data_IF_462405646426
#
_entry.id   IF_462405646426
#
_cell.length_a   1.000
_cell.length_b   1.000
_cell.length_c   1.000
_cell.angle_alpha   90.00
_cell.angle_beta   90.00
_cell.angle_gamma   90.00
#
_symmetry.space_group_name_H-M   'P 1'
#
loop_
_entity.id
_entity.type
_entity.pdbx_description
1 polymer ?
#
# COMPACT_ATOMS: atom_id res chain seq x y z
N UNK A 1 -8.00 -12.12 -10.54
CA UNK A 1 -8.85 -11.27 -9.41
C UNK A 1 -7.52 -10.68 -9.08
N UNK A 2 -8.11 -9.55 -8.51
CA UNK A 2 -7.80 -8.39 -8.06
C UNK A 2 -6.61 -8.20 -6.56
N UNK A 3 -5.52 -7.70 -6.15
CA UNK A 3 -4.78 -7.93 -5.18
C UNK A 3 -4.97 -6.04 -4.75
N UNK A 4 -5.44 -6.05 -3.36
CA UNK A 4 -5.00 -5.43 -2.41
C UNK A 4 -4.22 -5.23 -1.27
N UNK A 5 -3.05 -4.69 -1.33
CA UNK A 5 -1.99 -4.72 -0.45
C UNK A 5 -1.38 -3.54 -0.04
N UNK A 6 -1.07 -3.14 1.42
CA UNK A 6 -0.45 -2.38 1.86
C UNK A 6 0.57 -2.51 2.90
N UNK A 7 1.62 -2.04 2.83
CA UNK A 7 3.20 -1.82 3.64
C UNK A 7 3.02 -1.02 4.69
N UNK A 8 3.13 -1.28 5.78
CA UNK A 8 3.48 -0.49 7.07
C UNK A 8 4.82 -0.87 7.91
N UNK A 9 4.83 -0.33 8.73
CA UNK A 9 6.05 -0.25 9.25
C UNK A 9 7.03 0.67 9.92
N UNK A 10 7.73 0.55 10.83
CA UNK A 10 8.98 1.90 11.09
C UNK A 10 9.11 2.54 10.31
N UNK A 11 9.46 3.94 10.08
CA UNK A 11 10.20 4.79 9.38
C UNK A 11 11.81 4.33 9.10
N UNK A 12 11.80 4.96 7.33
CA UNK A 12 13.25 4.16 6.99
C UNK A 12 13.38 2.81 7.03
N UNK A 13 12.83 1.65 6.89
CA UNK A 13 12.90 0.42 6.86
C UNK A 13 12.74 -0.15 5.23
N UNK A 14 12.33 0.92 4.57
CA UNK A 14 12.22 0.25 3.24
C UNK A 14 10.99 0.00 2.77
N UNK A 15 10.02 0.54 3.41
CA UNK A 15 8.51 0.16 2.82
C UNK A 15 8.36 0.81 1.40
N UNK A 16 8.54 2.07 1.13
CA UNK A 16 8.70 2.77 -0.17
C UNK A 16 9.44 2.10 -1.33
N UNK A 17 10.50 1.49 -0.92
CA UNK A 17 11.03 0.56 -1.99
C UNK A 17 10.42 -0.78 -2.71
N UNK A 18 10.08 -1.29 -1.32
CA UNK A 18 9.38 -2.41 -1.50
C UNK A 18 7.74 -2.30 -2.31
N UNK A 19 7.57 -1.23 -1.95
CA UNK A 19 5.94 -0.78 -2.78
C UNK A 19 6.07 -0.42 -3.96
N UNK A 20 7.40 0.17 -4.50
CA UNK A 20 7.83 0.38 -5.70
C UNK A 20 7.80 -0.57 -7.02
N UNK A 21 9.10 -1.38 -5.78
CA UNK A 21 9.16 -2.81 -6.39
C UNK A 21 8.21 -3.69 -6.80
N UNK A 22 7.11 -3.50 -5.75
CA UNK A 22 5.49 -4.23 -5.96
C UNK A 22 4.55 -3.76 -7.06
N UNK A 23 4.74 -3.04 -7.24
CA UNK A 23 3.79 -1.85 -8.71
C UNK A 23 4.51 -2.77 -9.67
N UNK A 24 6.01 -2.55 -9.77
CA UNK A 24 6.58 -2.86 -11.02
C UNK A 24 6.68 -4.40 -11.46
N UNK A 25 6.67 -5.20 -10.10
CA UNK A 25 6.61 -6.75 -10.11
C UNK A 25 5.18 -6.91 -11.29
N UNK A 26 3.83 -5.94 -9.83
CA UNK A 26 2.54 -6.13 -11.30
C UNK A 26 2.47 -5.96 -12.63
N UNK A 27 3.19 -5.01 -13.00
CA UNK A 27 2.95 -4.26 -14.24
C UNK A 27 3.87 -4.95 -15.13
N UNK A 28 4.91 -5.69 -14.82
CA UNK A 28 5.70 -6.65 -15.29
C UNK A 28 5.09 -7.88 -16.18
N UNK A 29 4.76 -8.19 -15.29
CA UNK A 29 3.57 -9.62 -14.78
C UNK A 29 2.37 -9.51 -16.07
N UNK A 30 1.84 -8.01 -16.72
CA UNK A 30 0.61 -7.30 -17.40
C UNK A 30 -0.66 -7.62 -16.66
N UNK A 31 -0.30 -6.99 -15.24
CA UNK A 31 -1.83 -7.60 -14.44
C UNK A 31 -1.83 -5.72 -13.69
N UNK A 32 -2.44 -5.14 -14.87
CA UNK A 32 -2.90 -3.71 -15.14
C UNK A 32 -4.58 -3.64 -15.21
N UNK A 33 -5.10 -2.61 -14.70
CA UNK A 33 -4.34 -1.64 -13.84
C UNK A 33 -4.19 -1.51 -12.80
N UNK A 34 -2.96 -1.24 -12.44
CA UNK A 34 -2.71 -0.80 -11.07
C UNK A 34 -2.62 0.27 -10.24
N UNK A 35 -3.31 0.87 -8.67
CA UNK A 35 -3.37 2.07 -8.24
C UNK A 35 -2.40 2.06 -7.43
N UNK A 36 -1.27 2.88 -7.19
CA UNK A 36 0.16 2.95 -6.71
C UNK A 36 -1.03 4.18 -5.58
N UNK A 37 -0.76 4.22 -4.20
CA UNK A 37 -0.74 4.85 -3.27
C UNK A 37 -0.25 5.31 -2.35
N UNK A 38 0.33 6.72 -2.85
CA UNK A 38 1.21 7.01 -1.58
C UNK A 38 0.60 7.76 -0.10
N UNK A 39 0.81 7.09 0.78
CA UNK A 39 -0.10 7.08 2.54
C UNK A 39 0.90 8.23 2.66
N UNK A 40 1.93 8.46 2.49
CA UNK A 40 2.82 8.90 3.35
C UNK A 40 2.90 10.56 3.27
N UNK A 41 3.03 11.42 4.36
CA UNK A 41 2.69 12.90 4.33
C UNK A 41 4.22 13.41 3.88
N UNK A 42 5.19 12.88 3.18
CA UNK A 42 6.50 12.99 2.93
C UNK A 42 6.45 12.72 1.19
N UNK A 43 5.70 11.78 0.97
CA UNK A 43 5.51 11.68 -0.40
C UNK A 43 6.69 11.08 -1.49
N UNK A 44 7.09 10.26 -0.38
CA UNK A 44 8.39 9.42 -1.27
C UNK A 44 8.25 7.66 -2.88
N UNK A 45 7.10 7.46 -2.51
CA UNK A 45 7.06 6.29 -3.58
C UNK A 45 6.92 7.16 -4.88
N UNK A 46 6.75 8.38 -5.64
CA UNK A 46 6.62 8.91 -6.66
C UNK A 46 8.27 9.10 -7.11
N UNK A 47 9.01 9.28 -6.01
CA UNK A 47 10.65 9.43 -6.06
C UNK A 47 11.21 7.81 -6.54
N UNK A 48 10.44 6.82 -6.15
CA UNK A 48 10.83 5.83 -6.09
C UNK A 48 10.80 5.09 -7.44
N UNK A 49 9.57 5.40 -7.79
CA UNK A 49 8.94 5.18 -9.17
C UNK A 49 9.31 6.18 -10.11
N UNK A 50 9.89 7.20 -10.28
CA UNK A 50 10.77 8.11 -11.04
C UNK A 50 9.53 9.06 -12.03
N UNK A 51 8.82 9.40 -11.40
CA UNK A 51 7.62 10.05 -11.42
C UNK A 51 7.34 11.41 -10.80
N UNK A 52 7.19 12.64 -12.17
CA UNK A 52 6.18 13.80 -11.15
C UNK A 52 4.60 14.10 -10.48
N UNK A 53 4.56 14.17 -9.89
CA UNK A 53 3.14 14.85 -9.32
C UNK A 53 2.73 16.37 -9.48
N UNK A 54 1.33 16.88 -9.78
CA UNK A 54 1.13 18.04 -9.86
C UNK A 54 0.37 18.37 -8.76
N UNK A 55 -0.52 17.72 -7.93
CA UNK A 55 -1.43 18.03 -6.83
C UNK A 55 -1.22 16.89 -5.72
N UNK A 56 -1.64 16.93 -4.80
CA UNK A 56 -1.74 15.91 -3.60
C UNK A 56 -3.70 16.13 -3.04
N UNK A 57 -3.73 14.75 -2.83
CA UNK A 57 -5.23 15.07 -2.26
C UNK A 57 -5.33 15.88 -0.81
N UNK A 58 -4.39 16.18 0.03
CA UNK A 58 -4.50 17.15 0.59
C UNK A 58 -4.84 18.40 0.14
N UNK A 59 -3.60 18.66 -0.56
CA UNK A 59 -3.77 19.80 -1.12
C UNK A 59 -5.40 20.59 -1.89
N UNK A 60 -5.44 19.91 -2.65
CA UNK A 60 -6.72 19.45 -3.42
C UNK A 60 -7.95 19.99 -2.45
N UNK A 61 -7.90 19.32 -1.82
CA UNK A 61 -9.08 19.28 -0.49
C UNK A 61 -8.99 21.01 0.35
N UNK A 62 -8.31 21.21 0.23
CA UNK A 62 -7.77 22.58 1.12
C UNK A 62 -7.87 23.82 0.00
N UNK A 63 -7.29 23.56 -1.11
CA UNK A 63 -8.00 24.29 -2.29
C UNK A 63 -9.41 24.25 -2.39
N UNK A 64 -10.47 23.67 -2.59
CA UNK A 64 -11.74 23.59 -2.44
C UNK A 64 -12.35 24.14 -1.05
N UNK A 65 -11.84 23.93 -0.11
CA UNK A 65 -12.26 24.61 0.92
C UNK A 65 -12.46 26.30 0.97
N UNK A 66 -11.07 26.93 0.62
CA UNK A 66 -10.79 28.39 0.41
C UNK A 66 -11.17 29.05 -1.26
N UNK A 67 -11.33 28.30 -1.99
CA UNK A 67 -11.81 28.75 -3.44
C UNK A 67 -12.86 28.80 -3.76
N UNK A 68 -13.77 28.27 -2.70
CA UNK A 68 -15.31 28.08 -3.55
C UNK A 68 -16.00 27.47 -2.30
N UNK A 69 -15.98 29.16 -1.72
CA UNK A 69 -17.06 29.12 -0.68
C UNK A 69 -18.47 29.05 -0.86
N UNK A 70 -18.88 28.63 -1.53
CA UNK A 70 -20.45 28.20 -1.93
C UNK A 70 -20.42 27.38 -2.08
N UNK A 71 -19.63 25.99 -2.63
CA UNK A 71 -19.84 24.85 -3.12
C UNK A 71 -20.65 23.79 -1.76
N UNK A 72 -21.83 23.30 -1.67
CA UNK A 72 -22.53 22.69 -0.44
C UNK A 72 -22.97 21.24 -1.75
N UNK A 73 -22.96 20.19 -0.53
CA UNK A 73 -23.65 18.90 -1.32
C UNK A 73 -23.00 18.34 -2.71
N UNK A 74 -23.27 17.93 -3.80
CA UNK A 74 -23.11 16.95 -4.61
C UNK A 74 -22.60 17.82 -5.69
N UNK A 75 -22.55 18.99 -6.03
CA UNK A 75 -21.86 20.00 -6.74
C UNK A 75 -20.49 20.23 -5.91
N UNK A 76 -19.94 20.15 -4.38
CA UNK A 76 -18.93 19.95 -3.69
C UNK A 76 -18.12 18.54 -4.24
N UNK A 77 -19.11 17.68 -4.48
CA UNK A 77 -18.58 16.25 -4.48
C UNK A 77 -17.88 16.16 -5.66
N UNK A 78 -18.58 16.43 -7.02
CA UNK A 78 -18.18 16.51 -8.48
C UNK A 78 -16.89 17.35 -8.40
N UNK A 79 -16.95 18.56 -7.60
CA UNK A 79 -15.98 19.61 -8.06
C UNK A 79 -14.54 18.47 -7.23
N UNK A 80 -14.71 17.93 -6.06
CA UNK A 80 -13.66 16.94 -5.41
C UNK A 80 -13.28 15.74 -5.78
N UNK A 81 -13.85 15.40 -6.65
CA UNK A 81 -13.99 14.09 -7.92
C UNK A 81 -12.99 14.36 -8.83
N UNK A 82 -13.16 15.41 -9.75
CA UNK A 82 -12.64 16.09 -10.50
C UNK A 82 -11.49 16.55 -10.66
N UNK A 83 -11.06 17.00 -10.12
CA UNK A 83 -9.58 17.80 -9.10
C UNK A 83 -9.04 16.27 -8.66
N UNK A 84 -9.77 15.49 -8.03
CA UNK A 84 -8.94 13.91 -7.54
C UNK A 84 -8.25 13.61 -8.83
N UNK A 85 -9.62 12.89 -9.95
CA UNK A 85 -9.14 12.71 -11.20
C UNK A 85 -7.58 13.20 -12.03
N UNK A 86 -7.76 14.64 -12.25
CA UNK A 86 -6.84 15.25 -12.49
C UNK A 86 -5.76 15.15 -11.38
N UNK A 87 -5.32 14.73 -10.44
CA UNK A 87 -4.59 14.73 -9.80
C UNK A 87 -3.50 12.78 -8.90
N UNK A 88 -4.51 12.15 -10.19
CA UNK A 88 -3.80 10.92 -10.92
C UNK A 88 -2.47 11.60 -12.10
N UNK A 89 -1.19 10.75 -11.51
CA UNK A 89 -0.77 10.20 -12.59
C UNK A 89 -0.58 9.29 -13.24
N UNK A 90 -0.90 9.35 -14.38
CA UNK A 90 -1.50 8.27 -15.40
C UNK A 90 0.36 7.60 -15.93
N UNK A 91 0.21 6.14 -15.89
CA UNK A 91 1.83 5.67 -16.43
C UNK A 91 1.60 4.48 -16.72
N UNK A 92 2.20 4.41 -17.91
CA UNK A 92 2.09 2.57 -18.58
C UNK A 92 1.83 1.48 -17.54
N UNK A 93 0.19 1.20 -17.12
CA UNK A 93 0.03 -0.41 -16.34
C UNK A 93 0.28 0.53 -15.14
N UNK A 94 0.19 1.79 -14.64
CA UNK A 94 -0.57 2.00 -13.43
C UNK A 94 -0.71 3.28 -12.95
N UNK A 95 -1.10 3.56 -12.26
CA UNK A 95 -1.97 5.54 -11.75
C UNK A 95 -1.26 5.58 -10.24
N UNK A 96 -0.75 6.51 -10.03
CA UNK A 96 -0.03 6.86 -8.72
C UNK A 96 -1.42 8.26 -7.97
N UNK A 97 -1.79 8.18 -6.80
CA UNK A 97 -1.95 9.27 -6.64
C UNK A 97 -1.61 9.07 -4.97
N UNK A 98 -1.26 10.53 -4.29
CA UNK A 98 -0.29 11.02 -3.65
C UNK A 98 -0.78 11.86 -2.55
N UNK A 99 -1.16 11.43 -1.42
CA UNK A 99 -1.77 11.89 -0.04
C UNK A 99 -1.15 13.39 0.02
N UNK A 100 -0.09 13.28 0.18
CA UNK A 100 0.94 14.85 0.58
C UNK A 100 0.67 15.37 1.75
N UNK A 101 1.42 16.76 2.47
CA UNK A 101 0.80 16.94 3.56
C UNK A 101 -0.48 18.05 3.48
N UNK A 102 -1.41 18.15 4.25
CA UNK A 102 -2.09 18.76 3.87
C UNK A 102 -1.70 20.25 4.53
N UNK A 103 -1.64 21.43 3.77
CA UNK A 103 -1.50 23.31 3.56
C UNK A 103 -2.75 23.26 4.48
N UNK A 104 -2.17 24.14 6.06
CA UNK A 104 -2.71 24.82 6.75
C UNK A 104 -3.19 24.29 8.25
N UNK A 105 -3.79 24.98 9.39
CA UNK A 105 -4.44 24.54 10.47
C UNK A 105 -5.21 23.70 10.69
N UNK A 106 -5.37 22.47 9.67
CA UNK A 106 -6.08 21.01 9.36
C UNK A 106 -5.45 20.19 10.46
N UNK A 107 -6.15 19.55 11.07
CA UNK A 107 -6.14 18.15 11.70
C UNK A 107 -5.65 17.54 10.49
N UNK A 108 -4.55 16.34 11.14
CA UNK A 108 -4.42 15.04 9.90
C UNK A 108 -5.41 13.90 9.43
N UNK A 109 -6.43 14.20 10.87
CA UNK A 109 -7.64 13.56 10.78
C UNK A 109 -8.44 13.38 9.49
N UNK A 110 -8.36 14.86 8.94
CA UNK A 110 -9.00 15.60 7.34
C UNK A 110 -8.64 14.98 6.28
N UNK A 111 -7.03 15.12 6.07
CA UNK A 111 -6.39 14.56 5.30
C UNK A 111 -6.86 12.97 4.80
N UNK A 112 -6.32 12.09 5.78
CA UNK A 112 -6.98 11.02 5.90
C UNK A 112 -8.14 10.33 5.58
N UNK A 113 -9.42 11.19 5.68
CA UNK A 113 -10.65 11.43 5.31
C UNK A 113 -11.36 11.45 3.89
N UNK A 114 -10.23 12.46 3.82
CA UNK A 114 -9.99 12.60 2.25
C UNK A 114 -9.70 11.28 1.42
N UNK A 115 -8.41 11.32 1.72
CA UNK A 115 -7.78 9.86 1.00
C UNK A 115 -8.80 8.65 0.99
N UNK A 116 -9.36 8.68 2.42
CA UNK A 116 -10.25 7.72 2.26
C UNK A 116 -11.35 7.30 1.01
N UNK A 117 -12.02 8.56 1.08
CA UNK A 117 -13.40 8.94 0.52
C UNK A 117 -12.54 8.96 -1.19
N UNK A 118 -11.53 8.90 -1.40
CA UNK A 118 -10.74 9.14 -2.71
C UNK A 118 -10.44 7.14 -3.22
N UNK A 119 -9.91 6.24 -2.21
CA UNK A 119 -9.55 5.07 -2.10
C UNK A 119 -11.01 4.44 -2.19
N UNK A 120 -11.89 4.60 -1.70
CA UNK A 120 -13.16 4.35 -1.30
C UNK A 120 -13.77 3.94 -3.23
N UNK A 121 -13.54 5.05 -3.59
CA UNK A 121 -14.37 4.70 -5.47
C UNK A 121 -13.02 4.97 -6.25
N UNK A 122 -12.17 4.64 -5.74
CA UNK A 122 -11.26 4.48 -7.13
C UNK A 122 -10.85 3.05 -7.22
N UNK A 123 -10.73 2.48 -5.66
CA UNK A 123 -10.43 0.84 -5.97
C UNK A 123 -11.61 -0.25 -6.32
N UNK A 124 -12.84 0.48 -7.15
CA UNK A 124 -13.52 -0.30 -8.11
C UNK A 124 -13.00 -0.03 -9.31
N UNK A 125 -11.93 0.54 -9.81
CA UNK A 125 -12.06 0.93 -11.18
C UNK A 125 -10.60 0.11 -11.08
N UNK A 126 -9.36 -0.39 -10.15
CA UNK A 126 -8.24 -0.62 -10.11
C UNK A 126 -8.63 -2.57 -9.99
N UNK A 127 -7.94 -3.11 -10.79
CA UNK A 127 -7.43 -4.35 -10.13
C UNK A 127 -6.58 -5.09 -9.07
N UNK A 128 -5.64 -3.94 -8.98
CA UNK A 128 -4.67 -4.06 -7.84
C UNK A 128 -4.77 -2.77 -7.40
N UNK A 129 -4.24 -2.91 -6.24
CA UNK A 129 -4.07 -1.48 -5.17
C UNK A 129 -2.59 -1.83 -4.21
N UNK A 130 -1.73 -0.90 -4.08
CA UNK A 130 -0.35 -1.35 -3.55
C UNK A 130 -0.54 0.35 -2.81
N UNK A 131 -0.57 0.56 -1.11
CA UNK A 131 -0.21 1.18 -0.84
C UNK A 131 1.09 1.51 0.58
N UNK A 132 1.47 2.14 -0.07
CA UNK A 132 2.64 3.18 0.65
C UNK A 132 2.00 3.60 2.16
N UNK A 133 2.24 3.21 3.20
CA UNK A 133 2.14 3.91 3.96
C UNK A 133 2.74 4.60 4.92
N UNK A 134 3.00 5.39 5.48
CA UNK A 134 3.76 5.91 6.86
C UNK A 134 3.53 5.26 8.02
N UNK A 135 4.10 5.55 9.77
CA UNK A 135 4.73 4.49 10.29
C UNK A 135 3.56 4.37 10.84
N UNK A 136 1.75 4.57 10.40
CA UNK A 136 1.23 4.49 11.10
C UNK A 136 0.01 3.99 10.11
N UNK A 137 -1.42 3.20 10.66
CA UNK A 137 -1.82 2.63 9.96
C UNK A 137 -3.38 3.76 9.92
N UNK A 138 -3.31 5.03 10.27
CA UNK A 138 -4.64 5.94 10.12
C UNK A 138 -5.35 6.48 9.51
N UNK A 139 -4.45 5.69 8.31
CA UNK A 139 -5.10 6.63 6.89
C UNK A 139 -5.99 5.69 5.93
N UNK A 140 -5.75 4.03 6.80
CA UNK A 140 -6.53 2.92 6.45
C UNK A 140 -6.99 2.10 7.56
N UNK A 141 -8.08 3.44 8.33
CA UNK A 141 -8.70 2.82 9.73
C UNK A 141 -9.93 2.31 9.18
N UNK A 142 -10.79 1.85 10.49
CA UNK A 142 -12.28 1.20 10.14
C UNK A 142 -12.99 1.77 9.49
N UNK A 143 -12.88 2.63 8.67
CA UNK A 143 -14.01 3.53 7.67
C UNK A 143 -13.48 3.57 6.43
N UNK A 144 -12.66 2.89 5.99
CA UNK A 144 -12.43 2.55 4.56
C UNK A 144 -12.91 1.73 4.25
N UNK A 145 -13.85 1.58 3.27
CA UNK A 145 -14.34 0.26 2.46
C UNK A 145 -13.37 -0.33 1.77
N UNK A 146 -11.87 0.09 1.60
CA UNK A 146 -11.02 -0.62 1.12
C UNK A 146 -10.75 -1.75 1.66
N UNK A 147 -10.54 -3.25 1.15
CA UNK A 147 -10.41 -4.28 2.31
C UNK A 147 -8.89 -4.55 1.83
N UNK A 148 -8.28 -5.08 2.48
CA UNK A 148 -7.06 -5.28 2.03
C UNK A 148 -6.63 -6.61 2.31
N UNK A 149 -6.33 -7.24 1.28
CA UNK A 149 -6.01 -8.78 1.26
C UNK A 149 -4.91 -9.18 2.23
N UNK A 150 -3.73 -7.74 1.94
CA UNK A 150 -2.46 -8.48 3.09
C UNK A 150 -1.98 -7.49 3.56
N UNK A 151 -1.45 -6.99 4.99
CA UNK A 151 -0.98 -5.82 5.61
C UNK A 151 0.11 -6.55 5.26
N UNK A 152 1.02 -5.82 4.99
CA UNK A 152 2.46 -6.78 5.07
C UNK A 152 3.14 -5.56 5.81
N UNK A 153 3.66 -5.95 7.01
CA UNK A 153 4.31 -5.31 8.37
C UNK A 153 5.87 -5.58 8.11
N UNK A 154 6.64 -3.99 7.58
CA UNK A 154 8.34 -4.36 7.57
C UNK A 154 9.04 -3.96 8.22
N UNK A 155 10.02 -4.36 8.88
CA UNK A 155 11.11 -4.34 9.95
C UNK A 155 12.45 -4.11 9.34
N UNK A 156 13.72 -3.89 9.79
CA UNK A 156 14.72 -3.54 9.88
C UNK A 156 14.97 -5.36 10.38
N UNK A 157 16.58 -5.58 10.19
CA UNK A 157 16.97 -6.89 10.87
C UNK A 157 17.41 -6.38 12.00
N UNK A 158 16.56 -5.80 12.92
CA UNK A 158 16.78 -5.37 14.83
C UNK A 158 15.88 -5.86 15.33
N UNK A 159 16.38 -5.87 16.64
CA UNK A 159 15.09 -6.61 17.77
C UNK A 159 14.31 -5.00 17.69
N UNK A 160 15.34 -4.05 17.96
CA UNK A 160 13.60 -2.48 17.72
C UNK A 160 12.84 -2.90 17.21
N UNK A 161 13.44 -2.89 15.47
CA UNK A 161 13.00 -3.18 14.54
C UNK A 161 11.21 -3.94 14.81
N UNK A 162 11.90 -4.95 14.70
CA UNK A 162 10.83 -6.18 15.56
C UNK A 162 10.20 -5.83 16.57
N UNK A 163 9.96 -5.44 17.10
CA UNK A 163 9.26 -4.94 18.73
C UNK A 163 8.33 -3.86 17.96
N UNK A 164 8.75 -2.85 17.17
CA UNK A 164 8.07 -1.98 16.55
C UNK A 164 6.98 -2.53 15.62
N UNK A 165 7.47 -3.34 14.75
CA UNK A 165 6.46 -4.38 13.59
C UNK A 165 5.41 -5.03 14.63
N UNK A 166 5.73 -5.42 16.16
CA UNK A 166 4.50 -6.05 16.48
C UNK A 166 3.53 -4.97 16.94
N UNK A 167 4.23 -3.75 17.50
CA UNK A 167 2.98 -2.66 17.64
C UNK A 167 2.33 -2.38 17.07
N UNK A 168 2.19 -2.34 15.10
CA UNK A 168 1.84 -2.22 14.22
C UNK A 168 0.88 -3.03 13.86
N UNK A 169 1.28 -4.44 14.29
CA UNK A 169 0.58 -5.28 14.10
C UNK A 169 -0.93 -5.04 15.31
N UNK A 170 -0.61 -4.78 16.14
CA UNK A 170 -1.30 -4.73 17.77
C UNK A 170 -2.30 -3.61 17.37
N UNK A 171 -1.76 -2.14 16.73
CA UNK A 171 -2.58 -1.31 16.14
C UNK A 171 -3.92 -1.67 14.88
N UNK A 172 -2.75 -2.36 14.30
CA UNK A 172 -4.39 -2.80 13.12
C UNK A 172 -5.42 -3.03 13.86
N UNK A 173 -4.87 -3.97 14.81
CA UNK A 173 -6.14 -4.88 15.58
C UNK A 173 -6.99 -3.54 16.03
N UNK A 174 -6.60 -2.78 16.76
CA UNK A 174 -7.13 -2.09 17.53
C UNK A 174 -7.85 -1.08 16.32
N UNK A 175 -7.63 -0.35 15.57
CA UNK A 175 -8.56 -0.01 14.23
C UNK A 175 -9.41 -0.72 13.64
N UNK A 176 -9.11 -1.87 14.19
CA UNK A 176 -10.13 -3.35 12.93
C UNK A 176 -9.62 -3.00 11.64
N UNK A 177 -8.67 -2.79 11.62
CA UNK A 177 -8.24 -2.74 9.92
C UNK A 177 -8.81 -4.03 9.18
N UNK A 178 -9.40 -3.75 8.17
CA UNK A 178 -10.36 -4.92 7.53
C UNK A 178 -9.30 -5.79 6.58
N UNK A 179 -8.04 -6.67 6.79
CA UNK A 179 -6.91 -7.04 6.25
C UNK A 179 -7.73 -8.73 6.17
N UNK A 180 -7.01 -9.16 5.14
CA UNK A 180 -7.84 -10.73 4.98
C UNK A 180 -6.70 -11.30 5.75
N UNK A 181 -5.37 -10.95 5.33
CA UNK A 181 -4.08 -11.76 6.59
C UNK A 181 -2.97 -10.97 6.49
N UNK A 182 -2.04 -10.69 7.76
CA UNK A 182 -0.84 -10.11 7.51
C UNK A 182 0.23 -10.88 7.97
N UNK A 183 1.18 -10.23 8.39
CA UNK A 183 2.84 -11.11 8.04
C UNK A 183 3.82 -9.91 8.15
N UNK A 184 4.84 -10.35 8.91
CA UNK A 184 6.23 -9.49 8.99
C UNK A 184 6.95 -10.12 7.93
N UNK A 185 7.61 -9.26 6.93
CA UNK A 185 8.75 -8.92 6.15
C UNK A 185 10.03 -8.19 6.94
N UNK A 186 11.14 -9.24 7.45
CA UNK A 186 12.29 -8.33 7.90
C UNK A 186 12.82 -8.23 6.38
N UNK A 187 13.73 -7.24 6.53
CA UNK A 187 14.38 -6.09 5.29
C UNK A 187 15.94 -6.31 5.66
N UNK A 188 16.31 -6.11 4.98
CA UNK A 188 17.89 -5.66 5.09
C UNK A 188 18.61 -6.78 6.13
N UNK A 189 18.13 -8.11 5.96
CA UNK A 189 18.91 -8.99 6.51
C UNK A 189 20.71 -8.88 6.01
N UNK A 190 21.18 -8.97 6.93
CA UNK A 190 22.95 -9.72 6.50
C UNK A 190 22.80 -10.93 5.99
N UNK A 191 24.53 -10.98 5.13
CA UNK A 191 24.25 -12.28 4.50
C UNK A 191 24.38 -13.68 5.49
N UNK A 192 24.48 -13.27 6.95
CA UNK A 192 24.78 -14.00 7.88
C UNK A 192 23.35 -14.59 8.46
N UNK A 193 22.22 -14.04 8.01
CA UNK A 193 20.66 -13.96 7.91
C UNK A 193 20.43 -13.53 9.02
N UNK A 194 19.38 -14.28 10.12
CA UNK A 194 18.85 -13.79 11.49
C UNK A 194 19.65 -14.35 12.66
N UNK A 195 20.17 -13.45 13.26
CA UNK A 195 20.96 -14.09 14.50
C UNK A 195 19.67 -14.79 15.36
N UNK A 196 20.31 -16.07 16.44
CA UNK A 196 19.38 -16.71 17.30
C UNK A 196 18.25 -15.47 18.02
N UNK A 197 18.84 -14.30 18.29
CA UNK A 197 18.28 -13.23 19.29
C UNK A 197 17.40 -12.87 18.24
N UNK A 198 17.32 -12.60 17.26
CA UNK A 198 16.55 -11.99 16.82
C UNK A 198 15.18 -13.04 16.00
N UNK A 199 15.73 -14.06 15.75
CA UNK A 199 14.64 -15.52 15.63
C UNK A 199 13.70 -15.02 16.19
N UNK A 200 14.28 -15.48 17.69
CA UNK A 200 13.06 -15.38 19.29
C UNK A 200 12.96 -14.40 19.46
N UNK A 201 13.07 -12.81 18.92
CA UNK A 201 11.67 -11.67 18.90
C UNK A 201 11.13 -11.88 17.36
N UNK A 202 11.36 -12.01 16.52
CA UNK A 202 9.85 -12.71 15.29
C UNK A 202 9.07 -13.86 16.19
N UNK A 203 9.96 -14.64 16.56
CA UNK A 203 8.89 -15.68 16.77
C UNK A 203 7.62 -15.04 17.84
N UNK A 204 8.47 -14.39 19.00
CA UNK A 204 7.50 -13.68 19.87
C UNK A 204 6.60 -12.46 19.41
N UNK A 205 6.47 -11.72 18.42
CA UNK A 205 5.04 -10.95 17.67
C UNK A 205 4.18 -11.85 17.48
N UNK A 206 4.37 -13.40 17.29
CA UNK A 206 3.00 -14.06 16.82
C UNK A 206 2.62 -13.79 15.21
N UNK A 207 3.63 -12.83 14.60
CA UNK A 207 3.16 -12.47 12.98
C UNK A 207 3.99 -13.86 12.17
N UNK A 208 3.13 -14.59 11.05
CA UNK A 208 3.87 -14.89 10.11
C UNK A 208 5.28 -14.48 10.00
N UNK A 209 6.14 -15.05 9.56
CA UNK A 209 7.66 -13.91 8.68
C UNK A 209 7.17 -14.67 7.28
N UNK A 210 6.49 -13.67 6.60
CA UNK A 210 6.57 -13.87 5.20
C UNK A 210 7.55 -14.00 4.38
N UNK A 211 8.69 -13.22 4.51
CA UNK A 211 10.19 -13.06 3.78
C UNK A 211 11.10 -12.57 4.69
N UNK A 212 12.19 -12.62 4.54
CA UNK A 212 13.61 -12.09 4.51
C UNK A 212 14.11 -11.47 3.50
N UNK A 213 14.26 -10.33 3.32
CA UNK A 213 14.59 -9.55 2.37
C UNK A 213 16.03 -9.41 2.45
N UNK A 214 16.97 -9.50 1.57
CA UNK A 214 18.42 -9.09 1.80
C UNK A 214 19.08 -8.18 1.69
N UNK A 215 19.92 -7.97 2.81
CA UNK A 215 20.47 -6.47 2.74
C UNK A 215 21.46 -6.38 1.13
N UNK A 216 20.82 -5.61 0.10
CA UNK A 216 21.47 -5.34 -0.79
C UNK A 216 22.09 -4.17 -1.55
N UNK A 217 23.56 -3.87 -1.63
CA UNK A 217 24.39 -2.98 -1.82
C UNK A 217 23.98 -2.11 -3.17
N UNK A 218 23.08 -2.80 -4.25
CA UNK A 218 22.46 -2.08 -4.95
C UNK A 218 21.22 -1.15 -4.96
N UNK A 219 20.51 -1.54 -3.61
CA UNK A 219 19.38 -0.60 -3.41
C UNK A 219 20.15 1.00 -2.68
N UNK A 220 21.44 0.40 -1.99
CA UNK A 220 21.83 1.24 -1.30
C UNK A 220 22.78 2.69 -2.18
N UNK A 221 22.76 1.93 -3.36
CA UNK A 221 23.50 2.33 -4.52
C UNK A 221 22.87 3.43 -5.39
N UNK A 222 21.64 2.98 -5.50
CA UNK A 222 20.42 3.54 -6.13
C UNK A 222 20.38 4.35 -5.23
N UNK A 223 19.50 4.56 -4.26
CA UNK A 223 19.51 5.54 -3.05
C UNK A 223 20.39 7.11 -2.90
N UNK A 224 21.76 6.44 -3.03
CA UNK A 224 22.80 7.17 -3.21
C UNK A 224 22.89 8.45 -4.25
N UNK A 225 22.89 7.51 -5.30
CA UNK A 225 22.09 8.43 -6.97
C UNK A 225 21.05 9.03 -6.95
N UNK A 226 20.15 9.03 -6.38
CA UNK A 226 18.68 9.22 -6.66
C UNK A 226 18.38 8.72 -7.77
N UNK A 227 18.34 7.57 -7.61
CA UNK A 227 17.78 6.50 -9.31
C UNK A 227 16.45 5.72 -8.82
N UNK A 228 15.65 5.57 -9.46
CA UNK A 228 14.26 4.80 -9.74
C UNK A 228 14.61 3.30 -9.30
N UNK A 229 13.54 2.30 -8.60
CA UNK A 229 13.64 1.26 -8.84
C UNK A 229 14.36 0.69 -10.15
N UNK A 230 13.66 1.07 -11.19
CA UNK A 230 13.74 0.97 -12.11
C UNK A 230 15.60 0.34 -12.58
N UNK A 231 16.16 1.00 -11.87
CA UNK A 231 17.37 1.03 -12.28
C UNK A 231 17.97 -0.10 -10.96
N UNK A 232 17.23 -0.84 -10.43
CA UNK A 232 18.06 -2.30 -10.10
C UNK A 232 17.90 -3.21 -10.62
N UNK A 233 19.07 -3.87 -11.05
CA UNK A 233 19.20 -5.15 -11.93
C UNK A 233 18.22 -6.44 -11.76
N UNK A 234 17.44 -6.66 -12.52
CA UNK A 234 16.47 -7.93 -12.68
C UNK A 234 16.66 -9.15 -11.53
N UNK A 235 17.68 -9.65 -11.69
CA UNK A 235 18.75 -10.71 -10.68
C UNK A 235 18.97 -9.75 -9.04
N UNK A 236 18.67 -8.62 -8.65
CA UNK A 236 19.41 -8.07 -7.59
C UNK A 236 18.54 -8.90 -6.73
N UNK A 237 19.44 -9.41 -5.48
CA UNK A 237 18.68 -10.35 -4.24
C UNK A 237 17.75 -9.50 -3.95
N UNK A 238 17.06 -8.57 -3.16
CA UNK A 238 16.00 -8.23 -2.92
C UNK A 238 14.93 -8.11 -3.74
N UNK A 239 15.39 -7.79 -4.92
CA UNK A 239 13.80 -8.15 -6.17
C UNK A 239 13.67 -9.16 -6.06
N UNK A 240 14.91 -10.32 -6.09
CA UNK A 240 13.98 -12.05 -6.42
C UNK A 240 13.37 -12.08 -5.08
N UNK A 241 14.28 -11.88 -3.64
CA UNK A 241 13.11 -12.09 -2.66
C UNK A 241 11.91 -11.70 -2.29
N UNK A 242 11.55 -10.53 -2.85
CA UNK A 242 10.35 -9.84 -2.95
C UNK A 242 9.61 -10.31 -3.65
N UNK A 243 9.94 -10.63 -5.55
CA UNK A 243 9.08 -11.54 -6.11
C UNK A 243 8.88 -12.82 -5.81
N UNK A 244 9.22 -13.69 -5.25
CA UNK A 244 9.34 -15.21 -4.56
C UNK A 244 8.17 -14.88 -3.60
N UNK A 245 8.34 -13.59 -2.58
CA UNK A 245 7.13 -13.59 -1.79
C UNK A 245 5.98 -12.85 -2.85
N UNK A 246 5.79 -12.52 -3.34
CA UNK A 246 4.85 -12.07 -4.37
C UNK A 246 3.67 -13.13 -4.99
N UNK A 247 4.74 -13.72 -5.56
CA UNK A 247 4.32 -14.94 -6.65
C UNK A 247 3.47 -16.13 -5.65
N UNK A 248 4.07 -16.47 -4.19
CA UNK A 248 3.43 -16.99 -3.38
C UNK A 248 1.61 -16.34 -2.62
N UNK A 249 1.97 -15.04 -2.57
CA UNK A 249 0.78 -14.68 -2.16
C UNK A 249 -0.44 -14.64 -2.97
N UNK A 250 0.16 -14.75 -4.32
CA UNK A 250 -0.79 -14.22 -5.91
C UNK A 250 -1.82 -15.74 -6.05
N UNK A 251 -0.37 -16.60 -6.01
CA UNK A 251 -1.34 -17.86 -6.01
C UNK A 251 -2.14 -18.54 -5.08
N UNK A 252 -1.85 -18.32 -3.89
CA UNK A 252 -2.25 -18.69 -2.52
C UNK A 252 -3.92 -17.40 -2.55
N UNK A 253 -3.86 -16.57 -3.69
CA UNK A 253 -5.41 -15.97 -3.32
C UNK A 253 -5.74 -16.44 -4.42
N UNK A 254 -5.15 -17.00 -6.03
CA UNK A 254 -6.01 -17.64 -6.48
C UNK A 254 -6.80 -19.07 -6.62
N UNK A 255 -6.07 -19.70 -5.60
CA UNK A 255 -6.31 -21.17 -4.69
C UNK A 255 -7.44 -21.11 -4.07
N UNK A 256 -7.62 -19.46 -3.12
CA UNK A 256 -8.31 -19.58 -2.03
C UNK A 256 -10.16 -19.12 -2.92
N UNK A 257 -9.62 -18.42 -4.42
CA UNK A 257 -10.62 -18.02 -4.99
C UNK A 257 -11.50 -19.31 -5.35
N UNK A 258 -10.93 -20.29 -5.91
CA UNK A 258 -11.34 -21.45 -6.83
C UNK A 258 -12.26 -22.07 -5.48
N UNK A 259 -11.54 -22.16 -4.41
CA UNK A 259 -12.37 -23.20 -2.96
C UNK A 259 -14.02 -22.34 -2.60
N UNK A 260 -14.01 -21.22 -3.41
CA UNK A 260 -15.50 -21.17 -3.16
C UNK A 260 -16.61 -21.16 -3.51
N UNK A 261 -17.43 -22.20 -3.31
CA UNK A 261 -18.47 -22.44 -4.17
C UNK A 261 -19.48 -21.70 -4.62
N UNK A 262 -19.84 -21.40 -5.93
CA UNK A 262 -20.57 -20.57 -7.00
C UNK A 262 -21.55 -20.50 -5.96
N UNK A 263 -22.26 -19.26 -5.36
CA UNK A 263 -23.49 -19.29 -4.82
C UNK A 263 -24.55 -18.96 -6.24
N UNK A 264 -25.22 -20.29 -6.14
CA UNK A 264 -26.36 -21.04 -7.38
C UNK A 264 -27.09 -19.92 -6.50
N UNK A 265 -28.25 -18.80 -7.29
CA UNK A 265 -29.22 -18.10 -6.71
C UNK A 265 -30.39 -18.65 -7.04
N UNK A 266 -30.90 -19.28 -6.14
CA UNK A 266 -32.27 -20.13 -6.86
C UNK A 266 -33.41 -19.00 -6.55
N UNK A 267 -33.39 -18.28 -7.26
CA UNK A 267 -34.90 -17.79 -7.62
C UNK A 267 -35.05 -16.86 -9.19
N UNK A 268 -35.80 -18.27 -9.27
CA UNK A 268 -36.16 -18.17 -11.02
C UNK A 268 -37.18 -19.04 -10.56
N UNK A 269 -38.42 -18.97 -10.05
CA UNK A 269 -39.83 -19.36 -10.05
C UNK A 269 -40.62 -18.39 -10.05
N UNK A 270 -41.33 -17.88 -11.48
CA UNK A 270 -42.49 -17.94 -12.18
C UNK A 270 -43.46 -18.36 -11.15
N UNK A 271 -44.32 -17.39 -10.78
CA UNK A 271 -45.65 -18.18 -10.63
C UNK A 271 -46.85 -17.08 -11.21
N UNK A 272 -47.13 -16.67 -12.00
CA UNK A 272 -48.31 -16.97 -12.51
C UNK A 272 -49.53 -17.65 -12.01
N UNK A 273 -50.08 -16.55 -11.42
CA UNK A 273 -51.85 -16.94 -11.35
C UNK A 273 -52.60 -15.46 -10.80
#
# INVERSE_FOLDING_TARGET
MGLTLAMAGKGGVGKTTLSALTIEWLVARGESPVLAVDADSNANLHEALGVAYEATVGGIREAARSEVPGLQGMAKQEFLDLRVQAALVEEAGYDLIVMGRPEGRGCYCFANNALRDVLDRLSRQYRHIVVDSEAGLEHISRRTLLRLDYLLIVSDASVRGVRTARRVADLADEVALPAGSRGLIVNRVPEAGLSETLRREVEATGLPLLATIPLDPAIAAMDADGMTVRALPPDAPARRALSGLLERLYEGRESASQAMPTYDNPRGTNDTR
#
